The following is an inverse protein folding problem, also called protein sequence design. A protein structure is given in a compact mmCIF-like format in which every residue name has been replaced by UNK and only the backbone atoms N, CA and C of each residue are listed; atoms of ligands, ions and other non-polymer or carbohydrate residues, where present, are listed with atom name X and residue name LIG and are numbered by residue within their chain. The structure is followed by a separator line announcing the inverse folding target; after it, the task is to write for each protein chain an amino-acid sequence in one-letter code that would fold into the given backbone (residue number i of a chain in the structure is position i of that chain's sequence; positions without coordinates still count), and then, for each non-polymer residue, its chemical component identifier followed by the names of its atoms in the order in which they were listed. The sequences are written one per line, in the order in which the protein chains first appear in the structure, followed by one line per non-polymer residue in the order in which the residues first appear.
data_IF_224426451381
#
_entry.id   IF_224426451381
#
_cell.length_a   1.000
_cell.length_b   1.000
_cell.length_c   1.000
_cell.angle_alpha   90.00
_cell.angle_beta   90.00
_cell.angle_gamma   90.00
#
_symmetry.space_group_name_H-M   'P 1'
#
loop_
_entity.id
_entity.type
_entity.pdbx_description
1 polymer ?
#
# COMPACT_ATOMS: atom_id res chain seq x y z
N UNK A 1 -8.75 -4.67 40.97
CA UNK A 1 -7.41 -5.28 41.18
C UNK A 1 -7.09 -6.34 39.49
N UNK A 2 -6.88 -5.52 38.77
CA UNK A 2 -6.02 -6.62 37.68
C UNK A 2 -5.59 -7.76 38.06
N UNK A 3 -5.14 -9.07 38.39
CA UNK A 3 -4.69 -10.00 38.30
C UNK A 3 -2.99 -10.10 37.60
N UNK A 4 -2.10 -9.81 38.23
CA UNK A 4 -0.85 -9.49 37.41
C UNK A 4 -0.22 -10.74 36.33
N UNK A 5 -1.02 -11.66 36.57
CA UNK A 5 -0.86 -12.83 35.32
C UNK A 5 -1.43 -12.96 34.14
N UNK A 6 -1.83 -11.86 34.00
CA UNK A 6 -2.90 -11.25 32.45
C UNK A 6 -1.78 -10.00 31.95
N UNK A 7 -0.98 -9.30 32.75
CA UNK A 7 -0.33 -8.13 32.71
C UNK A 7 0.98 -8.94 32.02
N UNK A 8 1.61 -10.17 32.47
CA UNK A 8 2.50 -10.70 31.26
C UNK A 8 2.00 -11.46 30.54
N UNK A 9 1.34 -11.96 30.57
CA UNK A 9 0.45 -12.51 29.07
C UNK A 9 0.15 -11.40 27.98
N UNK A 10 -0.16 -9.72 28.50
CA UNK A 10 -0.06 -8.94 27.13
C UNK A 10 1.14 -8.28 26.79
N UNK A 11 2.01 -8.21 27.90
CA UNK A 11 3.68 -7.73 27.99
C UNK A 11 4.42 -8.97 26.71
N UNK A 12 4.16 -10.25 26.70
CA UNK A 12 4.71 -11.20 26.03
C UNK A 12 3.95 -11.29 24.55
N UNK A 13 2.77 -10.88 24.37
CA UNK A 13 1.87 -10.14 23.18
C UNK A 13 2.19 -9.01 22.35
N UNK A 14 2.51 -8.30 23.52
CA UNK A 14 3.13 -7.26 22.77
C UNK A 14 4.71 -6.85 22.23
N UNK A 15 5.47 -8.23 23.08
CA UNK A 15 6.75 -8.38 22.57
C UNK A 15 7.23 -9.13 21.50
N UNK A 16 6.11 -9.34 20.99
CA UNK A 16 5.82 -10.50 19.62
C UNK A 16 5.77 -9.41 18.57
N UNK A 17 6.42 -8.64 17.58
CA UNK A 17 6.44 -8.23 16.98
C UNK A 17 6.31 -6.48 16.41
N UNK A 18 7.05 -5.63 17.74
CA UNK A 18 7.80 -4.50 17.24
C UNK A 18 8.90 -4.66 16.01
N UNK A 19 8.55 -4.75 14.97
CA UNK A 19 9.17 -4.77 13.90
C UNK A 19 9.38 -3.76 13.47
N UNK A 20 9.83 -2.70 13.61
CA UNK A 20 9.92 -1.32 13.75
C UNK A 20 10.18 -1.07 11.86
N UNK A 21 8.93 -0.81 11.47
CA UNK A 21 8.58 -0.66 10.22
C UNK A 21 9.12 0.40 9.72
N UNK A 22 9.98 0.67 8.88
CA UNK A 22 11.05 1.93 8.38
C UNK A 22 10.50 2.54 7.43
N UNK A 23 9.28 3.15 7.11
CA UNK A 23 8.75 3.93 6.39
C UNK A 23 9.33 4.98 5.71
N UNK A 24 10.09 5.00 4.15
CA UNK A 24 10.48 6.15 3.60
C UNK A 24 10.32 6.76 2.53
N UNK A 25 8.55 6.50 2.75
CA UNK A 25 8.30 7.37 1.14
C UNK A 25 7.44 8.81 1.72
N UNK A 26 7.06 9.03 2.93
CA UNK A 26 6.87 10.61 2.92
C UNK A 26 7.61 11.56 3.37
N UNK A 27 9.00 11.09 4.11
CA UNK A 27 10.13 11.87 4.42
C UNK A 27 11.18 11.57 4.00
N UNK A 28 12.18 12.07 3.70
CA UNK A 28 13.51 12.13 3.19
C UNK A 28 14.53 11.54 5.15
N UNK A 29 14.13 11.86 5.81
CA UNK A 29 14.68 12.30 7.34
C UNK A 29 14.11 11.67 8.58
N UNK A 30 13.09 10.89 8.74
CA UNK A 30 12.46 10.38 9.41
C UNK A 30 11.99 8.83 8.46
N UNK A 31 12.12 7.78 8.91
CA UNK A 31 11.54 6.04 9.15
C UNK A 31 10.60 5.86 10.30
N UNK A 32 10.49 6.67 11.16
CA UNK A 32 9.05 6.54 12.01
C UNK A 32 8.19 6.47 11.46
N UNK A 33 7.16 5.73 11.62
CA UNK A 33 6.03 5.79 11.30
C UNK A 33 5.09 6.84 11.76
N UNK A 34 5.09 6.73 13.03
CA UNK A 34 4.39 8.02 13.70
C UNK A 34 4.71 9.69 13.21
N UNK A 35 6.32 9.18 12.66
CA UNK A 35 6.58 11.23 12.16
C UNK A 35 6.50 11.69 10.96
N UNK A 36 5.92 10.56 9.78
CA UNK A 36 5.40 10.68 8.47
C UNK A 36 4.47 11.89 8.13
N UNK A 37 4.94 13.12 7.73
CA UNK A 37 4.08 13.82 7.22
C UNK A 37 2.80 13.85 6.93
N UNK A 38 2.43 12.37 5.84
CA UNK A 38 1.59 12.40 5.39
C UNK A 38 0.68 11.22 5.90
N UNK A 39 -0.65 10.85 5.16
CA UNK A 39 -1.59 9.48 5.41
C UNK A 39 -0.21 7.93 4.71
N UNK A 40 0.14 7.39 5.30
CA UNK A 40 0.87 6.08 4.58
C UNK A 40 -0.05 4.80 4.75
N UNK A 41 -0.39 4.03 4.08
CA UNK A 41 -0.63 2.64 4.12
C UNK A 41 0.55 1.58 4.05
N UNK A 42 0.96 0.52 4.84
CA UNK A 42 1.71 -0.44 4.70
C UNK A 42 1.19 -1.71 4.56
N UNK A 43 1.60 -2.47 3.55
CA UNK A 43 0.56 -3.92 3.19
C UNK A 43 2.04 -4.75 3.14
N UNK A 44 1.70 -5.61 4.06
CA UNK A 44 3.02 -6.46 4.58
C UNK A 44 2.67 -8.03 3.97
N UNK A 45 3.68 -8.35 3.93
CA UNK A 45 3.79 -9.80 2.63
C UNK A 45 2.63 -10.88 3.54
N UNK A 46 2.41 -10.64 5.09
CA UNK A 46 1.58 -12.07 5.70
C UNK A 46 -0.02 -11.19 5.05
N UNK A 47 -0.09 -9.71 5.24
CA UNK A 47 -1.40 -9.29 4.83
C UNK A 47 -1.75 -9.54 3.19
N UNK A 48 -0.85 -9.41 2.74
CA UNK A 48 -1.41 -9.98 1.51
C UNK A 48 -1.37 -11.43 0.95
N UNK A 49 -0.16 -11.99 1.63
CA UNK A 49 -0.71 -13.76 1.48
C UNK A 49 -2.40 -14.22 2.21
N UNK A 50 -3.05 -13.67 3.04
CA UNK A 50 -4.15 -13.32 3.73
C UNK A 50 -4.85 -13.35 3.04
N UNK A 51 -4.59 -12.26 2.53
CA UNK A 51 -5.99 -11.39 1.75
C UNK A 51 -6.51 -12.46 0.39
N UNK A 52 -6.10 -13.07 0.06
CA UNK A 52 -6.52 -13.70 -1.59
C UNK A 52 -6.46 -12.68 -2.99
N UNK A 53 -6.04 -11.65 -2.71
CA UNK A 53 -5.42 -10.61 -3.59
C UNK A 53 -4.37 -11.35 -5.00
N UNK A 54 -5.19 -10.95 -6.00
CA UNK A 54 -4.10 -11.73 -7.02
C UNK A 54 -3.26 -10.61 -7.79
N UNK A 55 -4.08 -9.32 -7.66
CA UNK A 55 -3.40 -8.41 -8.32
C UNK A 55 -3.10 -7.04 -7.23
N UNK A 56 -2.19 -5.91 -7.70
CA UNK A 56 -2.02 -5.19 -6.82
C UNK A 56 -3.06 -3.83 -6.84
N UNK A 57 -4.04 -4.51 -7.88
CA UNK A 57 -5.56 -3.39 -7.74
C UNK A 57 -6.73 -3.92 -6.56
N UNK A 58 -6.54 -5.16 -6.90
CA UNK A 58 -7.30 -5.92 -5.38
C UNK A 58 -6.28 -5.79 -4.57
N UNK A 59 -4.98 -5.98 -3.86
CA UNK A 59 -4.93 -5.63 -2.74
C UNK A 59 -5.16 -4.06 -2.17
N UNK A 60 -5.01 -3.25 -3.07
CA UNK A 60 -5.27 -1.66 -2.67
C UNK A 60 -6.81 -1.86 -2.72
N UNK A 61 -7.55 -2.05 -3.43
CA UNK A 61 -8.75 -2.12 -3.00
C UNK A 61 -9.48 -2.42 -1.24
N UNK A 62 -8.51 -3.71 -1.39
CA UNK A 62 -9.05 -4.04 -0.01
C UNK A 62 -8.32 -3.60 1.53
N UNK A 63 -7.39 -2.75 1.05
CA UNK A 63 -6.09 -2.08 2.51
C UNK A 63 -6.12 -0.81 2.28
N UNK A 64 -6.43 -0.11 0.81
CA UNK A 64 -6.00 1.09 1.09
C UNK A 64 -7.41 1.94 1.43
N UNK A 65 -7.31 2.83 2.19
CA UNK A 65 -8.96 3.21 2.55
C UNK A 65 -8.67 4.88 1.07
N UNK A 66 -9.88 5.08 0.70
CA UNK A 66 -10.14 6.10 -0.41
C UNK A 66 -9.55 5.82 -1.73
N UNK A 67 -8.83 4.77 -1.52
CA UNK A 67 -8.61 3.78 -3.19
C UNK A 67 -9.97 3.16 -3.33
N UNK A 68 -10.23 3.77 -4.92
CA UNK A 68 -11.41 3.40 -5.62
C UNK A 68 -10.65 2.91 -7.24
N UNK A 69 -11.14 2.17 -7.88
CA UNK A 69 -11.29 1.90 -9.51
C UNK A 69 -12.18 2.57 -10.15
N UNK A 70 -12.29 2.93 -11.41
CA UNK A 70 -12.91 3.40 -12.83
C UNK A 70 -12.53 3.00 -13.65
N UNK A 71 -13.39 2.50 -14.36
CA UNK A 71 -13.31 1.20 -15.83
C UNK A 71 -14.01 2.66 -16.56
N UNK A 72 -12.75 2.90 -17.69
CA UNK A 72 -13.44 3.69 -18.74
C UNK A 72 -13.16 2.39 -20.30
N UNK A 73 -13.16 2.98 -21.43
CA UNK A 73 -13.19 1.78 -22.72
C UNK A 73 -12.20 0.84 -23.08
N UNK A 74 -10.91 1.26 -22.27
CA UNK A 74 -9.95 0.45 -22.31
C UNK A 74 -9.26 0.55 -21.50
N UNK A 75 -8.83 1.52 -20.73
CA UNK A 75 -8.04 1.08 -19.03
C UNK A 75 -9.11 1.09 -18.21
N UNK A 76 -8.36 0.45 -16.99
CA UNK A 76 -9.04 0.45 -15.48
C UNK A 76 -8.02 1.72 -14.56
N UNK A 77 -8.61 2.89 -14.21
CA UNK A 77 -8.01 4.07 -13.49
C UNK A 77 -8.10 3.68 -12.06
N UNK A 78 -7.17 4.26 -11.44
CA UNK A 78 -6.57 3.96 -10.12
C UNK A 78 -7.32 5.24 -9.81
N UNK A 79 -7.99 5.49 -8.79
CA UNK A 79 -8.64 6.52 -7.98
C UNK A 79 -8.27 6.72 -6.62
N UNK A 80 -7.68 8.02 -6.53
CA UNK A 80 -7.43 8.01 -4.90
C UNK A 80 -7.86 9.29 -4.30
N UNK A 81 -8.85 9.21 -3.32
CA UNK A 81 -9.35 10.11 -2.26
C UNK A 81 -10.21 11.33 -3.32
N UNK A 82 -10.97 10.57 -4.17
CA UNK A 82 -11.76 11.35 -4.86
C UNK A 82 -11.43 11.55 -6.47
N UNK A 83 -10.03 11.22 -6.37
CA UNK A 83 -9.52 11.64 -8.11
C UNK A 83 -8.82 10.67 -8.82
N UNK A 84 -9.62 10.60 -10.44
CA UNK A 84 -9.59 9.43 -10.91
C UNK A 84 -9.26 10.52 -12.25
N UNK A 85 -7.95 10.79 -12.77
CA UNK A 85 -7.66 11.21 -13.75
C UNK A 85 -7.63 10.35 -15.04
N UNK A 86 -8.49 10.45 -16.26
CA UNK A 86 -7.96 9.60 -17.31
C UNK A 86 -6.28 8.99 -17.62
N UNK A 87 -6.08 7.70 -17.34
CA UNK A 87 -4.77 7.39 -17.89
C UNK A 87 -3.72 7.16 -16.98
N UNK A 88 -4.41 7.10 -15.71
CA UNK A 88 -3.72 6.75 -14.18
C UNK A 88 -2.66 8.74 -13.97
N UNK A 89 -3.21 9.70 -15.24
CA UNK A 89 -2.05 10.45 -15.32
C UNK A 89 -1.58 11.12 -14.17
N UNK A 90 -1.96 11.05 -12.62
CA UNK A 90 -1.60 11.46 -11.61
C UNK A 90 -1.25 10.78 -10.81
N UNK A 91 -1.08 9.35 -11.02
CA UNK A 91 -0.95 8.37 -10.11
C UNK A 91 0.75 8.43 -10.43
N UNK A 92 1.55 7.79 -9.35
CA UNK A 92 3.13 7.18 -9.41
C UNK A 92 3.06 6.16 -8.92
N UNK A 93 3.55 5.29 -9.60
CA UNK A 93 3.91 3.83 -8.88
C UNK A 93 5.61 3.89 -8.57
N UNK A 94 6.44 3.27 -7.58
CA UNK A 94 7.42 3.21 -7.40
C UNK A 94 7.72 1.79 -7.63
N UNK A 95 8.91 1.11 -7.80
CA UNK A 95 8.96 -0.40 -7.83
C UNK A 95 10.90 -0.27 -7.38
N UNK A 96 10.60 -0.68 -5.98
CA UNK A 96 12.36 -0.63 -5.19
C UNK A 96 12.72 0.91 -5.49
N UNK A 97 11.89 2.35 -5.17
CA UNK A 97 12.56 3.62 -5.38
C UNK A 97 12.74 4.19 -6.23
N UNK A 98 12.12 3.31 -7.59
CA UNK A 98 12.68 3.98 -8.94
C UNK A 98 11.60 3.60 -9.92
N UNK A 99 11.14 5.18 -10.32
CA UNK A 99 9.69 5.17 -11.48
C UNK A 99 9.22 4.41 -12.34
N UNK A 100 8.27 3.49 -12.06
CA UNK A 100 8.31 2.74 -13.93
C UNK A 100 6.58 3.18 -14.22
N UNK A 101 6.36 4.60 -14.20
CA UNK A 101 5.42 5.41 -14.87
C UNK A 101 5.73 4.96 -16.46
N UNK A 102 5.20 5.56 -17.30
CA UNK A 102 5.18 5.33 -18.93
C UNK A 102 4.99 6.60 -19.02
N UNK A 103 6.04 7.08 -20.16
CA UNK A 103 6.03 8.72 -20.56
C UNK A 103 5.01 8.66 -21.22
N UNK A 104 4.91 10.46 -21.56
CA UNK A 104 3.96 11.41 -22.35
C UNK A 104 2.05 10.94 -21.77
N UNK A 105 2.00 11.93 -20.61
CA UNK A 105 0.53 11.31 -20.28
C UNK A 105 0.33 10.15 -19.65
N UNK A 106 1.01 8.96 -20.06
CA UNK A 106 0.63 8.10 -19.15
C UNK A 106 0.94 7.45 -17.91
N UNK A 107 0.33 7.08 -16.92
CA UNK A 107 0.42 6.52 -15.45
C UNK A 107 1.78 5.24 -15.40
N UNK A 108 1.54 4.63 -14.31
CA UNK A 108 1.91 3.26 -13.98
C UNK A 108 0.44 2.40 -15.40
N UNK A 109 1.58 1.67 -15.85
CA UNK A 109 0.96 0.61 -16.53
C UNK A 109 0.16 -0.64 -16.51
N UNK A 110 -1.51 -0.57 -16.76
CA UNK A 110 -2.42 -1.52 -16.71
C UNK A 110 -2.18 -3.06 -16.28
N UNK A 111 -1.08 -3.55 -16.97
CA UNK A 111 -0.51 -4.99 -17.06
C UNK A 111 0.15 -5.02 -15.48
N UNK A 112 0.84 -3.73 -14.64
CA UNK A 112 1.73 -3.78 -13.73
C UNK A 112 0.16 -4.07 -12.22
N UNK A 113 -0.65 -3.59 -13.01
CA UNK A 113 -2.01 -3.06 -11.71
C UNK A 113 -3.01 -4.22 -11.55
N UNK A 114 -3.19 -4.35 -12.97
CA UNK A 114 -4.58 -5.28 -13.15
C UNK A 114 -4.58 -6.55 -13.67
N UNK A 115 -2.91 -6.80 -13.92
CA UNK A 115 -3.04 -8.45 -14.94
C UNK A 115 -1.84 -9.06 -14.21
N UNK A 116 -0.86 -8.60 -13.94
CA UNK A 116 0.67 -9.09 -13.18
C UNK A 116 -0.17 -9.31 -11.58
N UNK A 117 0.50 -10.88 -11.36
CA UNK A 117 0.33 -11.33 -9.86
C UNK A 117 1.30 -10.27 -9.28
N UNK A 118 1.45 -9.76 -8.07
CA UNK A 118 1.98 -9.11 -7.62
C UNK A 118 3.16 -9.70 -6.92
N UNK A 119 3.35 -11.17 -7.13
CA UNK A 119 4.24 -11.74 -6.51
C UNK A 119 5.72 -11.88 -7.23
N UNK A 120 5.90 -10.90 -8.21
CA UNK A 120 6.87 -10.71 -9.41
C UNK A 120 7.23 -9.14 -9.13
N UNK A 121 6.72 -8.30 -7.86
CA UNK A 121 7.15 -6.89 -7.40
C UNK A 121 7.55 -7.07 -6.00
#
# INVERSE_FOLDING_TARGET
MIDERYKFSLDELTEQEEVEQAIGVASNVSKDAERQPAAVTTITRQQLQLSGARTLSEALTLFVPGFFLVEDQDDMIMGFRGLAPDNNSKVMLLINGQNVNTEFFWGPSDAILNSASYDYI
#
